data_IF_698411647348
#
_entry.id   IF_698411647348
#
_cell.length_a   1.000
_cell.length_b   1.000
_cell.length_c   1.000
_cell.angle_alpha   90.00
_cell.angle_beta   90.00
_cell.angle_gamma   90.00
#
_symmetry.space_group_name_H-M   'P 1'
#
loop_
_entity.id
_entity.type
_entity.pdbx_description
1 polymer ?
#
# COMPACT_ATOMS: atom_id res chain seq x y z
N UNK A 1 -0.47 -18.19 9.57
CA UNK A 1 -1.75 -17.92 8.52
C UNK A 1 -1.34 -18.26 7.46
N UNK A 2 -0.35 -18.18 6.41
CA UNK A 2 0.49 -18.51 4.98
C UNK A 2 1.22 -19.74 5.13
N UNK A 3 1.00 -20.48 5.90
CA UNK A 3 1.72 -22.18 6.49
C UNK A 3 1.25 -23.29 4.79
N UNK A 4 1.74 -23.38 3.82
CA UNK A 4 1.35 -24.10 2.71
C UNK A 4 0.37 -23.09 1.25
N UNK A 5 0.67 -21.66 1.80
CA UNK A 5 0.06 -20.91 0.65
C UNK A 5 0.69 -20.77 -0.58
N UNK A 6 -0.26 -21.21 -1.62
CA UNK A 6 0.12 -21.53 -2.75
C UNK A 6 -0.83 -20.44 -3.96
N UNK A 7 -0.13 -19.55 -4.36
CA UNK A 7 -0.54 -18.63 -5.30
C UNK A 7 -1.25 -19.02 -6.55
N UNK A 8 -1.38 -20.32 -7.43
CA UNK A 8 -1.98 -20.96 -7.96
C UNK A 8 -2.91 -21.65 -8.14
N UNK A 9 -2.90 -22.16 -6.19
CA UNK A 9 -4.29 -22.86 -5.62
C UNK A 9 -5.40 -22.16 -4.64
N UNK A 10 -4.56 -21.34 -4.40
CA UNK A 10 -4.88 -20.50 -2.96
C UNK A 10 -5.98 -19.05 -3.65
N UNK A 11 -5.77 -18.83 -4.81
CA UNK A 11 -6.20 -17.19 -5.31
C UNK A 11 -7.12 -17.83 -5.97
N UNK A 12 -8.50 -17.36 -5.77
CA UNK A 12 -9.90 -17.74 -6.03
C UNK A 12 -10.22 -16.50 -6.83
N UNK A 13 -9.80 -15.41 -6.67
CA UNK A 13 -10.57 -14.35 -7.65
C UNK A 13 -9.16 -12.69 -7.61
N UNK A 14 -8.97 -12.16 -8.42
CA UNK A 14 -8.06 -11.26 -8.30
C UNK A 14 -8.76 -9.73 -9.29
N UNK A 15 -8.85 -8.63 -8.55
CA UNK A 15 -10.07 -7.70 -8.92
C UNK A 15 -8.99 -6.01 -8.38
N UNK A 16 -9.21 -5.16 -9.68
CA UNK A 16 -9.49 -3.71 -9.47
C UNK A 16 -9.98 -3.26 -8.63
N UNK A 17 -10.13 -2.57 -7.74
CA UNK A 17 -11.35 -1.87 -7.18
C UNK A 17 -11.72 -0.43 -7.35
N UNK A 18 -12.77 -0.27 -7.05
CA UNK A 18 -13.64 0.91 -7.62
C UNK A 18 -12.97 2.43 -6.65
N UNK A 19 -12.45 3.45 -7.08
CA UNK A 19 -12.05 5.04 -6.77
C UNK A 19 -12.50 4.79 -5.29
N UNK A 20 -14.06 4.65 -5.16
CA UNK A 20 -14.33 5.07 -3.97
C UNK A 20 -14.35 4.34 -2.44
N UNK A 21 -14.05 3.11 -3.23
CA UNK A 21 -13.54 1.74 -2.01
C UNK A 21 -12.24 2.07 -1.49
N UNK A 22 -11.31 2.21 -2.41
CA UNK A 22 -9.78 2.62 -2.62
C UNK A 22 -9.98 4.10 -1.48
N UNK A 23 -10.97 4.92 -1.73
CA UNK A 23 -10.64 5.89 -0.67
C UNK A 23 -11.08 5.57 0.79
N UNK A 24 -12.10 4.83 0.85
CA UNK A 24 -12.47 4.21 2.48
C UNK A 24 -11.09 3.19 2.55
N UNK A 25 -10.50 2.97 2.03
CA UNK A 25 -9.17 1.78 2.20
C UNK A 25 -8.23 2.51 2.73
N UNK A 26 -7.90 3.77 1.92
CA UNK A 26 -7.05 4.88 2.19
C UNK A 26 -7.21 5.54 4.00
N UNK A 27 -8.73 5.80 4.14
CA UNK A 27 -8.92 6.35 5.15
C UNK A 27 -8.63 5.50 6.22
N UNK A 28 -9.40 3.89 6.13
CA UNK A 28 -9.05 3.11 7.28
C UNK A 28 -7.41 2.43 7.55
N UNK A 29 -6.43 2.35 6.85
CA UNK A 29 -5.19 2.56 6.94
C UNK A 29 -4.83 3.61 7.65
N UNK A 30 -4.78 5.12 7.26
CA UNK A 30 -4.39 5.68 7.67
C UNK A 30 -4.66 6.01 9.33
N UNK A 31 -6.31 5.41 9.64
CA UNK A 31 -6.32 5.95 10.90
C UNK A 31 -6.00 4.93 11.98
N UNK A 32 -5.84 3.61 11.22
CA UNK A 32 -5.39 2.34 11.54
C UNK A 32 -3.82 2.23 11.98
N UNK A 33 -2.74 2.77 10.73
CA UNK A 33 -1.52 2.82 10.94
C UNK A 33 -1.23 4.49 10.84
N UNK A 34 -1.11 5.18 11.46
CA UNK A 34 -0.81 6.62 12.01
C UNK A 34 0.60 6.72 11.35
N UNK A 35 1.23 6.28 11.55
CA UNK A 35 3.32 5.98 10.45
C UNK A 35 3.08 6.03 9.39
N UNK A 36 1.95 5.83 8.32
CA UNK A 36 1.40 5.86 6.83
C UNK A 36 1.18 7.36 6.99
N UNK A 37 1.12 8.67 7.81
CA UNK A 37 0.95 9.93 7.33
C UNK A 37 1.93 10.98 7.76
N UNK A 38 2.74 9.94 7.70
CA UNK A 38 4.30 10.89 8.25
C UNK A 38 5.26 10.97 7.04
N UNK A 39 6.01 11.74 6.83
CA UNK A 39 6.24 12.67 5.91
C UNK A 39 7.68 11.42 5.16
N UNK A 40 7.86 10.54 4.08
CA UNK A 40 8.32 10.04 3.71
C UNK A 40 10.23 10.76 3.42
N UNK A 41 10.74 9.94 4.35
CA UNK A 41 12.32 10.49 4.26
C UNK A 41 12.65 10.15 3.21
N UNK A 42 13.41 10.62 2.19
CA UNK A 42 13.69 10.21 0.40
C UNK A 42 15.36 10.39 1.18
N UNK A 43 16.10 9.38 1.34
CA UNK A 43 17.36 8.93 1.23
C UNK A 43 18.03 10.16 -0.08
N UNK A 44 18.24 10.49 -0.31
CA UNK A 44 19.09 11.70 -1.02
C UNK A 44 20.03 10.85 -1.97
N UNK A 45 20.54 10.13 -1.31
CA UNK A 45 21.93 9.12 -1.58
C UNK A 45 21.15 7.50 -2.89
N UNK A 46 20.02 7.59 -2.42
CA UNK A 46 19.56 6.42 -3.50
C UNK A 46 19.13 6.87 -4.20
N UNK A 47 18.30 8.24 -4.94
CA UNK A 47 18.03 7.89 -6.07
C UNK A 47 19.09 7.59 -7.71
N UNK A 48 17.93 6.37 -8.26
CA UNK A 48 18.67 5.93 -9.19
C UNK A 48 19.08 7.31 -10.09
N UNK A 49 20.26 7.29 -11.02
CA UNK A 49 20.66 8.94 -11.49
C UNK A 49 19.67 9.08 -12.63
N UNK A 50 19.05 10.09 -12.39
CA UNK A 50 18.35 10.39 -14.14
C UNK A 50 19.56 11.06 -14.70
N UNK A 51 19.55 10.28 -15.64
CA UNK A 51 20.57 10.63 -17.00
C UNK A 51 20.43 11.85 -17.26
N UNK A 52 21.39 12.75 -16.82
CA UNK A 52 21.44 14.09 -17.50
C UNK A 52 22.14 13.97 -18.99
N UNK A 53 21.02 14.28 -20.15
CA UNK A 53 21.60 14.53 -21.15
C UNK A 53 22.06 16.21 -21.18
N UNK A 54 23.29 16.34 -21.55
CA UNK A 54 24.03 17.60 -21.49
C UNK A 54 23.35 18.23 -22.64
N UNK A 55 22.99 19.39 -22.22
CA UNK A 55 22.22 20.17 -23.37
C UNK A 55 23.85 20.89 -24.13
N UNK A 56 23.98 20.74 -25.11
CA UNK A 56 25.56 20.89 -25.83
C UNK A 56 24.54 22.54 -26.58
N UNK A 57 25.14 23.43 -25.98
CA UNK A 57 24.78 24.96 -27.00
C UNK A 57 25.51 25.00 -28.28
N UNK A 58 24.42 25.47 -28.65
CA UNK A 58 24.70 26.04 -30.45
C UNK A 58 25.74 27.20 -30.62
N UNK A 59 26.72 27.09 -31.45
CA UNK A 59 26.84 28.82 -32.60
C UNK A 59 26.05 28.99 -33.50
N UNK A 60 26.28 30.37 -34.00
CA UNK A 60 25.52 31.50 -34.70
C UNK A 60 26.06 30.93 -36.16
N UNK A 61 24.70 31.34 -37.00
CA UNK A 61 24.35 32.10 -38.16
C UNK A 61 25.39 32.59 -39.14
N UNK A 62 25.39 32.33 -40.37
CA UNK A 62 24.36 33.65 -41.09
C UNK A 62 22.87 33.28 -42.25
N UNK A 63 23.01 34.29 -42.54
CA UNK A 63 21.61 35.03 -43.59
C UNK A 63 22.22 34.48 -45.09
N UNK A 64 20.98 34.24 -45.85
CA UNK A 64 20.17 34.57 -47.33
C UNK A 64 18.99 34.31 -47.59
N UNK A 65 17.97 34.80 -47.16
CA UNK A 65 17.15 35.80 -48.56
C UNK A 65 16.32 34.82 -49.56
N UNK A 66 15.40 35.73 -49.71
CA UNK A 66 13.82 35.86 -50.85
C UNK A 66 13.20 34.74 -50.94
N UNK A 67 12.17 34.92 -51.40
CA UNK A 67 10.69 34.29 -51.33
C UNK A 67 10.29 33.93 -53.04
N UNK A 68 8.87 33.98 -53.55
CA UNK A 68 7.70 33.08 -52.98
C UNK A 68 7.22 32.11 -53.87
N UNK A 69 5.88 31.64 -53.52
CA UNK A 69 4.61 31.16 -54.56
C UNK A 69 4.38 29.91 -54.09
N UNK A 70 3.28 29.44 -53.89
CA UNK A 70 1.77 30.65 -53.87
C UNK A 70 0.60 29.64 -53.35
N UNK A 71 -0.82 29.78 -53.29
CA UNK A 71 -2.20 29.18 -53.96
C UNK A 71 -2.84 28.88 -52.88
N UNK A 72 -4.10 29.62 -52.31
CA UNK A 72 -5.33 29.38 -52.29
C UNK A 72 -6.27 28.20 -52.12
N UNK A 73 -6.62 28.74 -51.26
CA UNK A 73 -8.42 29.49 -50.56
C UNK A 73 -9.44 28.25 -51.32
N UNK A 74 -10.36 28.38 -50.02
CA UNK A 74 -11.96 27.99 -50.75
C UNK A 74 -12.82 26.69 -49.65
N UNK A 75 -13.37 26.60 -49.10
CA UNK A 75 -14.81 27.15 -48.38
C UNK A 75 -15.70 26.96 -48.89
N UNK A 76 -16.91 26.66 -47.82
CA UNK A 76 -18.39 26.29 -47.83
C UNK A 76 -18.68 24.90 -47.52
N UNK A 77 -19.53 24.79 -46.18
CA UNK A 77 -20.89 24.97 -45.77
C UNK A 77 -22.24 24.27 -46.78
N UNK A 78 -23.05 23.99 -45.64
CA UNK A 78 -24.56 23.33 -45.52
C UNK A 78 -24.51 22.48 -46.88
N UNK A 79 -25.36 21.43 -45.92
CA UNK A 79 -26.32 21.56 -45.54
C UNK A 79 -27.36 20.37 -45.77
N UNK A 80 -28.56 19.79 -44.74
CA UNK A 80 -29.80 19.28 -45.27
C UNK A 80 -30.20 18.46 -43.43
N UNK A 81 -31.84 18.41 -44.05
CA UNK A 81 -32.70 18.57 -42.94
C UNK A 81 -33.63 17.15 -42.86
N UNK A 82 -34.24 16.94 -42.24
CA UNK A 82 -35.49 15.82 -42.33
C UNK A 82 -36.04 15.33 -40.85
N UNK A 83 -36.95 15.63 -40.76
CA UNK A 83 -38.18 15.11 -39.06
C UNK A 83 -37.68 13.99 -38.45
N UNK A 84 -38.40 13.47 -37.60
CA UNK A 84 -39.49 14.33 -36.83
C UNK A 84 -39.79 13.49 -35.44
N UNK A 85 -40.91 13.71 -34.79
CA UNK A 85 -41.59 12.91 -33.36
C UNK A 85 -42.02 13.62 -32.45
N UNK A 86 -43.09 13.55 -32.32
CA UNK A 86 -44.13 13.95 -31.15
C UNK A 86 -43.69 13.38 -30.25
N UNK A 87 -43.79 14.42 -28.29
CA UNK A 87 -43.97 13.34 -27.09
C UNK A 87 -43.82 13.87 -26.01
N UNK A 88 -44.54 14.68 -25.53
CA UNK A 88 -45.18 14.95 -24.03
C UNK A 88 -43.90 15.51 -23.12
N UNK A 89 -43.93 16.75 -22.54
CA UNK A 89 -42.96 16.95 -21.04
C UNK A 89 -43.80 16.05 -19.95
N UNK A 90 -43.17 16.57 -18.86
CA UNK A 90 -43.08 16.58 -18.16
C UNK A 90 -41.72 16.78 -16.87
N UNK A 91 -41.99 18.49 -16.91
CA UNK A 91 -41.34 18.63 -15.43
C UNK A 91 -40.00 17.86 -14.78
N UNK A 92 -38.89 18.42 -15.10
CA UNK A 92 -37.20 19.15 -14.64
C UNK A 92 -37.50 19.89 -13.11
N UNK A 93 -37.00 19.21 -12.41
CA UNK A 93 -36.37 19.50 -10.79
C UNK A 93 -34.73 19.75 -11.17
N UNK A 94 -34.41 21.17 -11.44
CA UNK A 94 -33.26 20.98 -11.39
C UNK A 94 -32.17 21.32 -10.31
N UNK A 95 -32.04 20.33 -10.13
CA UNK A 95 -30.86 20.34 -8.42
C UNK A 95 -29.85 20.54 -9.12
N UNK A 96 -29.17 21.60 -8.95
CA UNK A 96 -27.78 21.90 -9.27
C UNK A 96 -27.20 21.66 -7.79
N UNK A 97 -26.44 19.86 -8.23
CA UNK A 97 -25.18 19.90 -7.49
C UNK A 97 -24.45 20.10 -8.24
N UNK A 98 -23.06 21.04 -7.88
CA UNK A 98 -22.15 21.78 -7.65
C UNK A 98 -21.10 20.79 -7.63
N UNK A 99 -20.17 20.62 -8.86
CA UNK A 99 -19.05 20.39 -9.19
C UNK A 99 -18.53 20.87 -8.83
N UNK A 100 -17.81 20.93 -7.41
CA UNK A 100 -16.63 21.06 -6.94
C UNK A 100 -15.34 20.35 -8.40
N UNK A 101 -14.96 21.02 -9.00
CA UNK A 101 -13.76 20.99 -9.75
C UNK A 101 -12.58 21.16 -8.59
N UNK A 102 -12.21 20.57 -7.61
CA UNK A 102 -10.92 21.05 -6.67
C UNK A 102 -9.75 20.74 -8.21
N UNK A 103 -9.46 21.65 -8.69
CA UNK A 103 -8.24 21.95 -9.32
C UNK A 103 -7.45 22.55 -8.72
N UNK A 104 -6.91 21.05 -7.82
CA UNK A 104 -5.43 21.10 -7.48
C UNK A 104 -4.37 20.69 -8.53
N UNK A 105 -3.87 21.97 -8.97
CA UNK A 105 -2.73 21.93 -9.96
C UNK A 105 -1.94 22.23 -8.34
N UNK A 106 -1.36 21.73 -7.62
CA UNK A 106 -0.52 21.14 -6.62
C UNK A 106 0.98 20.58 -7.30
N UNK A 107 1.99 21.60 -7.60
CA UNK A 107 3.24 21.04 -7.88
C UNK A 107 3.93 20.23 -6.99
N UNK A 108 4.87 19.36 -7.76
CA UNK A 108 5.80 18.41 -7.42
C UNK A 108 6.87 19.53 -6.84
N UNK A 109 6.36 19.23 -5.61
CA UNK A 109 7.46 19.65 -4.50
C UNK A 109 7.64 18.60 -3.28
N UNK A 110 8.46 17.61 -3.33
CA UNK A 110 9.16 17.15 -2.22
C UNK A 110 8.90 17.27 -0.90
N UNK A 111 8.02 15.96 -0.51
CA UNK A 111 7.71 15.49 0.41
C UNK A 111 6.26 15.13 1.02
N UNK A 112 6.03 14.03 -0.33
CA UNK A 112 4.57 12.95 -0.03
C UNK A 112 4.68 12.20 1.80
N UNK A 113 3.24 12.36 1.96
CA UNK A 113 3.27 11.11 2.97
C UNK A 113 4.00 9.36 2.72
N UNK A 114 4.43 9.00 3.57
CA UNK A 114 4.89 7.17 3.48
C UNK A 114 3.31 6.22 2.39
N UNK A 115 2.39 7.10 3.10
CA UNK A 115 1.17 6.13 2.04
C UNK A 115 1.13 6.50 0.22
N UNK A 116 1.31 7.87 0.23
CA UNK A 116 1.82 8.22 -1.30
C UNK A 116 2.70 7.80 -1.81
N UNK A 117 3.98 7.26 -1.23
CA UNK A 117 5.13 6.77 -1.98
C UNK A 117 4.79 5.33 -1.90
N UNK A 118 3.93 4.40 -1.11
CA UNK A 118 3.64 2.92 -1.16
C UNK A 118 2.47 2.87 -2.44
N UNK A 119 1.68 3.57 -2.29
CA UNK A 119 -0.01 3.81 -3.23
C UNK A 119 -0.13 4.88 -2.99
N UNK A 120 0.60 5.64 -4.38
CA UNK A 120 0.63 6.66 -5.12
C UNK A 120 -1.31 6.45 -5.28
N UNK A 121 -1.82 8.07 -5.65
CA UNK A 121 -3.27 8.06 -5.86
C UNK A 121 -3.82 7.93 -7.28
N UNK A 122 -2.46 7.74 -7.99
CA UNK A 122 -3.24 7.48 -9.39
C UNK A 122 -3.07 5.65 -9.84
N UNK A 123 -2.24 5.38 -9.26
CA UNK A 123 -2.10 3.54 -8.88
C UNK A 123 -3.61 2.91 -8.63
N UNK A 124 -4.06 2.04 -9.30
CA UNK A 124 -5.13 1.38 -8.71
C UNK A 124 -4.77 -0.01 -7.60
N UNK A 125 -5.62 0.10 -6.77
CA UNK A 125 -5.39 -0.99 -5.94
C UNK A 125 -5.69 -2.14 -6.15
N UNK A 126 -5.10 -3.46 -6.32
CA UNK A 126 -5.85 -4.88 -6.51
C UNK A 126 -6.18 -5.66 -5.23
N UNK A 127 -7.09 -5.85 -5.14
CA UNK A 127 -7.62 -6.47 -4.63
C UNK A 127 -7.68 -8.51 -4.76
N UNK A 128 -6.85 -9.42 -3.96
CA UNK A 128 -6.40 -10.63 -4.64
C UNK A 128 -7.40 -11.54 -3.16
N UNK A 129 -8.27 -12.21 -3.65
CA UNK A 129 -9.02 -12.94 -2.86
C UNK A 129 -8.31 -14.26 -2.38
N UNK A 130 -8.36 -14.79 -1.52
CA UNK A 130 -7.74 -16.16 -1.64
C UNK A 130 -8.56 -16.57 -0.42
N UNK A 131 -8.34 -18.50 -0.45
CA UNK A 131 -8.87 -19.17 0.47
C UNK A 131 -8.72 -18.65 1.49
N UNK A 132 -9.92 -19.70 2.69
CA UNK A 132 -9.49 -19.09 4.21
C UNK A 132 -10.09 -17.69 4.29
N UNK A 133 -10.66 -17.02 3.59
CA UNK A 133 -11.28 -15.22 3.47
C UNK A 133 -9.72 -14.59 4.02
N UNK A 134 -8.86 -14.53 3.20
CA UNK A 134 -7.65 -14.34 3.15
C UNK A 134 -8.30 -13.07 2.19
N UNK A 135 -7.68 -11.80 2.40
CA UNK A 135 -7.80 -10.64 1.50
C UNK A 135 -6.58 -9.91 0.96
N UNK A 136 -5.63 -9.74 -0.24
CA UNK A 136 -4.75 -9.42 -0.65
C UNK A 136 -4.55 -8.45 -1.01
N UNK A 137 -4.10 -7.31 -0.97
CA UNK A 137 -3.96 -5.72 -1.55
C UNK A 137 -2.43 -5.79 -1.82
N UNK A 138 -2.50 -5.24 -3.05
CA UNK A 138 -1.68 -4.80 -4.36
C UNK A 138 -1.41 -4.03 -5.16
N UNK A 139 -0.44 -3.46 -4.99
CA UNK A 139 -0.02 -2.45 -6.44
C UNK A 139 0.50 -2.80 -7.25
N UNK A 140 0.58 -2.75 -8.52
CA UNK A 140 1.75 -3.32 -9.40
C UNK A 140 2.17 -4.92 -9.02
N UNK A 141 1.13 -5.52 -8.90
CA UNK A 141 0.81 -6.67 -8.25
C UNK A 141 1.58 -7.21 -7.58
N UNK A 142 2.37 -6.29 -6.47
CA UNK A 142 3.23 -6.22 -5.52
C UNK A 142 2.21 -6.17 -4.23
N UNK A 143 2.34 -7.27 -3.56
CA UNK A 143 1.35 -7.42 -2.02
C UNK A 143 2.10 -6.00 -0.89
N UNK A 144 1.30 -5.18 -0.46
CA UNK A 144 1.27 -4.31 0.09
C UNK A 144 0.57 -4.52 1.81
N UNK A 145 -0.25 -5.26 1.63
CA UNK A 145 -1.33 -5.22 3.09
C UNK A 145 -2.05 -6.66 2.80
N UNK A 146 -2.70 -7.38 3.68
CA UNK A 146 -3.65 -8.21 3.58
C UNK A 146 -4.43 -8.15 4.59
N UNK A 147 -5.54 -9.08 4.68
CA UNK A 147 -6.72 -8.72 5.93
C UNK A 147 -7.33 -10.24 5.95
N UNK A 148 -7.51 -10.98 6.96
CA UNK A 148 -8.22 -11.99 6.86
C UNK A 148 -9.31 -11.84 8.05
N UNK A 149 -10.41 -12.16 7.05
CA UNK A 149 -11.86 -11.74 7.38
C UNK A 149 -12.63 -10.10 7.43
N UNK A 150 -13.11 -9.74 8.16
CA UNK A 150 -12.92 -8.15 8.52
C UNK A 150 -11.80 -7.59 9.79
N UNK A 151 -11.18 -8.47 9.41
CA UNK A 151 -10.00 -8.17 10.91
C UNK A 151 -8.80 -6.90 10.41
N UNK A 152 -8.28 -6.34 11.17
CA UNK A 152 -7.23 -5.00 10.72
C UNK A 152 -6.67 -5.57 9.83
N UNK A 153 -5.31 -4.45 8.92
CA UNK A 153 -4.94 -4.17 7.78
C UNK A 153 -3.63 -4.87 8.83
N UNK A 154 -2.72 -5.47 7.41
CA UNK A 154 -1.75 -6.38 8.20
C UNK A 154 -0.91 -5.81 7.10
N UNK A 155 0.54 -5.26 6.93
CA UNK A 155 1.55 -5.29 6.38
C UNK A 155 2.02 -5.90 6.18
N UNK A 156 2.74 -6.73 4.63
CA UNK A 156 3.78 -7.60 4.37
C UNK A 156 4.99 -7.29 5.53
N UNK A 157 5.62 -8.29 5.49
CA UNK A 157 6.87 -8.00 5.98
C UNK A 157 7.61 -7.66 4.90
N UNK A 158 8.05 -7.69 3.93
CA UNK A 158 8.75 -7.17 2.71
C UNK A 158 8.45 -5.53 3.07
N UNK A 159 6.85 -5.15 3.42
CA UNK A 159 6.86 -3.75 3.52
C UNK A 159 7.26 -3.29 4.82
N UNK A 160 7.21 -4.29 5.96
CA UNK A 160 7.74 -3.95 7.71
C UNK A 160 9.20 -3.49 7.30
N UNK A 161 9.95 -4.13 6.63
CA UNK A 161 11.32 -4.58 6.87
C UNK A 161 12.00 -2.59 5.93
N UNK A 162 11.24 -2.02 4.83
CA UNK A 162 11.21 -0.89 4.50
C UNK A 162 10.85 -0.12 5.47
N UNK A 163 9.73 -0.21 6.30
CA UNK A 163 9.27 0.89 7.33
C UNK A 163 9.01 0.19 8.83
N UNK A 164 10.47 0.00 9.21
CA UNK A 164 10.24 -0.72 10.77
C UNK A 164 9.74 -0.06 11.42
N UNK A 165 9.41 1.39 11.72
CA UNK A 165 8.47 1.84 12.34
C UNK A 165 7.37 2.03 12.23
N UNK A 166 6.25 1.13 11.11
CA UNK A 166 5.17 1.00 11.17
C UNK A 166 4.20 0.38 11.69
N UNK A 167 4.88 -0.06 12.67
CA UNK A 167 4.27 -1.19 13.68
C UNK A 167 5.21 -1.49 15.06
N UNK A 168 4.79 -1.38 16.25
CA UNK A 168 4.94 -2.22 17.42
C UNK A 168 5.66 -3.06 17.69
N UNK A 169 6.98 -2.50 18.59
CA UNK A 169 8.31 -3.77 18.24
C UNK A 169 8.15 -4.64 19.73
N UNK A 170 8.02 -6.23 19.35
CA UNK A 170 8.11 -7.30 20.50
C UNK A 170 9.73 -7.64 20.20
N UNK A 171 10.10 -8.15 21.31
CA UNK A 171 11.41 -8.72 20.83
C UNK A 171 11.36 -10.34 21.38
N UNK A 172 11.41 -11.26 20.85
CA UNK A 172 11.64 -12.90 21.20
C UNK A 172 12.83 -13.16 21.69
N UNK A 173 13.16 -13.79 23.11
CA UNK A 173 14.40 -14.64 22.86
C UNK A 173 14.96 -15.22 21.67
N UNK A 174 16.24 -15.67 21.96
CA UNK A 174 17.18 -16.66 21.25
C UNK A 174 16.55 -18.42 20.63
N UNK A 175 16.19 -18.52 22.11
CA UNK A 175 15.64 -19.52 22.02
C UNK A 175 14.32 -19.63 21.31
N UNK A 176 13.10 -19.35 21.25
CA UNK A 176 12.26 -18.68 20.32
C UNK A 176 12.12 -18.46 18.87
N UNK A 177 13.39 -18.18 18.58
CA UNK A 177 13.70 -18.02 17.22
C UNK A 177 13.12 -19.22 16.34
N UNK A 178 13.71 -20.67 16.45
CA UNK A 178 13.63 -21.25 15.48
C UNK A 178 11.80 -21.93 15.15
N UNK A 179 11.38 -21.59 16.44
CA UNK A 179 9.65 -21.73 16.50
C UNK A 179 8.78 -20.66 15.89
N UNK A 180 9.06 -19.76 15.72
CA UNK A 180 8.78 -18.60 15.30
C UNK A 180 9.57 -18.81 13.60
N UNK A 181 10.06 -19.31 12.95
CA UNK A 181 10.40 -19.74 11.84
C UNK A 181 9.31 -21.08 10.99
N UNK A 182 8.89 -22.06 12.36
CA UNK A 182 7.86 -22.71 12.18
C UNK A 182 6.91 -22.60 12.05
N UNK A 183 6.26 -21.65 12.22
CA UNK A 183 4.93 -20.66 12.38
C UNK A 183 4.20 -20.90 13.92
N UNK A 184 5.18 -20.85 14.80
CA UNK A 184 4.43 -21.27 16.05
C UNK A 184 3.84 -19.88 17.25
N UNK A 185 3.03 -19.73 17.41
CA UNK A 185 2.40 -19.15 18.55
C UNK A 185 4.04 -17.94 19.02
N UNK A 186 4.21 -17.39 19.50
CA UNK A 186 4.86 -16.34 20.33
C UNK A 186 4.04 -17.27 22.19
N UNK A 187 4.68 -17.69 23.59
CA UNK A 187 4.55 -17.81 24.49
C UNK A 187 4.98 -16.76 25.19
N UNK A 188 4.76 -16.25 26.85
CA UNK A 188 5.05 -15.08 27.29
C UNK A 188 5.88 -15.08 27.96
N UNK A 189 6.90 -16.57 27.96
CA UNK A 189 8.10 -16.59 28.36
C UNK A 189 9.50 -15.92 27.80
N UNK A 190 9.22 -16.36 25.99
CA UNK A 190 9.95 -16.10 24.93
C UNK A 190 9.81 -14.48 25.26
N UNK A 191 8.94 -13.84 25.52
CA UNK A 191 8.84 -12.20 25.60
C UNK A 191 9.65 -11.47 26.83
N UNK A 192 9.23 -12.44 28.25
CA UNK A 192 9.75 -11.47 28.93
C UNK A 192 11.19 -12.73 29.75
N UNK A 193 12.00 -13.26 29.13
CA UNK A 193 13.38 -13.90 29.57
C UNK A 193 14.31 -12.58 28.62
N UNK A 194 15.43 -12.97 29.57
CA UNK A 194 16.84 -11.46 29.14
C UNK A 194 16.88 -11.11 27.97
N UNK A 195 16.44 -12.09 26.29
CA UNK A 195 16.76 -11.92 25.24
C UNK A 195 15.30 -11.35 24.96
N UNK A 196 14.07 -11.50 25.76
CA UNK A 196 13.13 -11.26 25.20
C UNK A 196 12.53 -9.08 25.53
N UNK A 197 11.66 -8.90 25.24
CA UNK A 197 11.18 -7.35 25.17
C UNK A 197 9.77 -7.25 24.93
N UNK A 198 8.85 -6.97 25.93
CA UNK A 198 7.50 -6.42 25.63
C UNK A 198 7.43 -5.30 26.26
N UNK A 199 7.04 -4.18 25.09
CA UNK A 199 6.96 -2.76 25.54
C UNK A 199 5.35 -2.48 26.65
N UNK A 200 5.43 -2.19 26.89
CA UNK A 200 4.21 -1.57 28.04
C UNK A 200 3.35 -0.60 26.94
N UNK A 201 1.88 -0.47 27.26
CA UNK A 201 0.74 -0.05 26.93
C UNK A 201 0.17 -0.40 25.71
N UNK A 202 0.68 -1.95 25.24
CA UNK A 202 0.15 -2.71 23.71
C UNK A 202 -1.77 -3.07 24.40
N UNK A 203 -2.33 -2.72 23.46
CA UNK A 203 -3.66 -3.55 24.13
C UNK A 203 -3.74 -4.82 23.66
N UNK A 204 -4.81 -5.54 23.90
CA UNK A 204 -5.27 -6.72 23.00
C UNK A 204 -5.82 -6.78 21.67
N UNK A 205 -5.62 -7.58 20.98
CA UNK A 205 -5.65 -7.90 19.43
C UNK A 205 -5.30 -6.40 18.59
N UNK A 206 -3.89 -5.75 19.24
CA UNK A 206 -2.99 -5.03 18.58
C UNK A 206 -2.30 -5.80 17.60
N UNK A 207 -2.16 -5.49 16.57
CA UNK A 207 -0.35 -5.78 15.43
C UNK A 207 0.65 -5.37 15.66
N UNK A 208 1.95 -6.66 15.92
CA UNK A 208 2.98 -6.60 16.50
C UNK A 208 4.08 -6.89 15.48
N UNK A 209 5.15 -5.93 15.47
CA UNK A 209 6.34 -7.19 14.23
C UNK A 209 7.13 -7.39 15.67
N UNK A 210 7.24 -8.77 15.47
CA UNK A 210 7.88 -9.56 16.03
C UNK A 210 9.65 -9.64 15.85
N UNK A 211 10.69 -9.20 16.62
CA UNK A 211 11.85 -9.23 16.40
C UNK A 211 12.43 -10.26 17.18
N UNK A 212 13.45 -10.57 16.56
CA UNK A 212 14.81 -11.53 17.31
C UNK A 212 15.99 -10.93 17.82
N UNK A 213 16.22 -11.42 18.96
CA UNK A 213 17.13 -11.16 19.63
C UNK A 213 18.45 -10.76 18.88
N UNK A 214 18.95 -10.09 18.81
CA UNK A 214 20.46 -9.83 17.63
C UNK A 214 20.05 -9.74 16.10
N UNK A 215 18.58 -9.51 15.84
CA UNK A 215 18.66 -9.51 14.58
C UNK A 215 18.26 -7.89 13.97
N UNK A 216 18.36 -7.10 13.44
CA UNK A 216 17.51 -5.70 13.00
C UNK A 216 16.43 -6.02 12.60
N UNK A 217 16.01 -6.85 11.40
CA UNK A 217 14.92 -7.05 10.72
C UNK A 217 13.19 -7.76 11.50
N UNK A 218 12.41 -7.12 11.57
CA UNK A 218 11.31 -8.15 11.99
C UNK A 218 10.95 -9.99 11.10
N UNK A 219 11.28 -10.98 12.28
CA UNK A 219 11.43 -12.00 12.08
C UNK A 219 9.39 -12.65 11.67
N UNK A 220 8.73 -11.70 11.99
CA UNK A 220 7.67 -12.29 11.89
C UNK A 220 6.71 -11.01 12.12
N UNK A 221 5.19 -10.84 11.79
CA UNK A 221 3.69 -10.22 12.42
C UNK A 221 3.18 -11.00 13.03
N UNK A 222 2.42 -10.33 14.79
CA UNK A 222 1.47 -11.49 15.34
C UNK A 222 0.55 -10.09 16.20
N UNK A 223 -0.33 -11.42 16.21
CA UNK A 223 -1.66 -10.30 16.98
C UNK A 223 -1.35 -10.73 18.64
N UNK A 224 -1.36 -9.62 19.11
CA UNK A 224 -1.74 -9.76 20.78
C UNK A 224 -2.90 -10.30 21.32
N UNK A 225 -2.71 -11.52 22.19
CA UNK A 225 -3.99 -12.48 22.77
C UNK A 225 -4.53 -11.65 23.45
N UNK A 226 -3.82 -10.83 24.87
CA UNK A 226 -4.30 -9.79 25.58
C UNK A 226 -3.16 -8.72 25.80
N UNK A 227 -3.23 -7.81 26.89
CA UNK A 227 -2.78 -6.66 26.45
C UNK A 227 -1.33 -6.80 27.31
N UNK A 228 -0.31 -6.06 27.05
CA UNK A 228 0.95 -5.92 27.33
C UNK A 228 0.94 -6.62 28.74
N UNK A 229 0.40 -5.70 29.71
CA UNK A 229 0.33 -5.77 31.52
C UNK A 229 -0.02 -7.45 31.60
N UNK A 230 -1.52 -7.75 31.27
CA UNK A 230 -1.64 -8.66 31.41
C UNK A 230 -0.88 -10.19 31.40
N UNK A 231 0.21 -10.27 29.89
CA UNK A 231 0.83 -10.76 29.62
C UNK A 231 2.16 -11.11 30.57
N UNK A 232 2.37 -9.64 31.04
CA UNK A 232 3.61 -9.58 32.43
C UNK A 232 3.42 -10.03 33.33
N UNK A 233 1.83 -9.88 33.68
CA UNK A 233 1.30 -10.42 35.13
C UNK A 233 0.89 -12.18 34.93
N UNK A 234 0.50 -12.94 33.98
CA UNK A 234 0.28 -14.12 33.66
C UNK A 234 1.80 -14.86 33.58
N UNK A 235 2.82 -14.24 33.01
CA UNK A 235 4.28 -15.06 32.90
C UNK A 235 4.08 -16.48 31.81
N UNK A 236 2.84 -16.66 31.46
CA UNK A 236 2.77 -17.91 31.03
C UNK A 236 1.51 -18.19 30.14
N UNK A 237 1.64 -18.86 29.01
CA UNK A 237 0.66 -19.29 27.45
C UNK A 237 0.99 -18.48 26.73
N UNK A 238 0.23 -18.19 25.65
CA UNK A 238 0.51 -17.65 24.38
C UNK A 238 0.38 -16.28 24.30
N UNK A 239 0.95 -15.26 23.94
CA UNK A 239 1.33 -14.08 24.38
C UNK A 239 0.58 -13.15 22.58
N UNK A 240 1.72 -14.13 21.82
CA UNK A 240 1.43 -13.09 20.57
C UNK A 240 0.66 -14.75 19.74
N UNK A 241 -0.30 -14.59 18.68
CA UNK A 241 -0.53 -14.68 17.90
C UNK A 241 0.09 -14.57 16.40
N UNK A 242 0.94 -15.76 15.93
CA UNK A 242 1.82 -15.59 15.05
C UNK A 242 1.13 -15.28 13.35
N UNK A 243 1.13 -14.72 12.40
CA UNK A 243 0.09 -14.21 11.70
C UNK A 243 0.77 -14.61 10.35
N UNK A 244 2.17 -14.02 9.82
CA UNK A 244 3.21 -14.29 9.27
C UNK A 244 4.43 -14.09 9.74
N UNK A 245 5.64 -14.73 8.92
CA UNK A 245 7.04 -15.07 9.22
C UNK A 245 8.12 -14.98 8.07
N UNK A 246 9.02 -14.93 8.73
CA UNK A 246 9.98 -15.22 7.11
C UNK A 246 10.05 -16.59 6.87
N UNK A 247 10.19 -16.76 5.83
CA UNK A 247 10.10 -17.84 5.05
C UNK A 247 8.59 -18.54 5.15
N UNK A 248 7.69 -17.96 5.38
CA UNK A 248 6.37 -18.53 4.98
C UNK A 248 6.35 -18.47 3.32
N UNK A 249 4.78 -18.88 3.19
CA UNK A 249 4.62 -19.22 1.50
C UNK A 249 4.28 -17.68 1.03
N UNK A 250 3.79 -16.30 1.10
CA UNK A 250 3.49 -15.39 1.35
C UNK A 250 4.55 -14.26 0.89
N UNK A 251 5.82 -14.68 2.00
CA UNK A 251 7.31 -14.13 2.12
C UNK A 251 7.82 -14.38 0.90
N UNK A 252 7.84 -15.41 0.01
CA UNK A 252 8.52 -15.86 -1.05
C UNK A 252 7.68 -15.34 -2.53
N UNK A 253 6.43 -14.94 -2.33
CA UNK A 253 5.83 -14.38 -3.18
C UNK A 253 6.44 -12.80 -3.39
N UNK A 254 6.44 -12.52 -4.65
CA UNK A 254 7.20 -11.32 -5.11
C UNK A 254 6.32 -10.52 -5.44
N UNK A 255 5.33 -11.32 -6.38
CA UNK A 255 4.01 -10.51 -7.33
C UNK A 255 2.83 -11.45 -6.92
N UNK A 256 1.78 -10.99 -7.12
CA UNK A 256 0.54 -11.78 -6.64
C UNK A 256 -0.52 -10.60 -6.92
N UNK A 257 -1.74 -11.57 -8.10
CA UNK A 257 -2.94 -11.01 -8.60
C UNK A 257 -2.83 -10.33 -9.98
N UNK A 258 -3.39 -9.33 -10.46
CA UNK A 258 -3.53 -8.56 -11.91
C UNK A 258 -2.46 -7.68 -11.96
#
# INVERSE_FOLDING_TARGET
MFKKFNPKEDVSSSTSLKSSVQRNIRSSLLTQIPFLTQASYRDPSTAPEENKQEAVVAPAAPTEEEEPSGGKKGGGKKGGKGKGGKGKGKDKEDKKDKDEEDGGEGGDAGGGAVIDEIWPKKEALGLTKCHDRISIFTVQQVPLFFQHFDGPFIPTLKLLHRYPNMLPHVQIDRGAIKFLLAGANMMAPGLLSAGGKLPDGLAKDEVVAIHAEGKEHACGIGKLVASSEEIKKAAKGVAVEVVCWIGDDLWKVDTIGL
#
